data_IF_644020766195
#
_entry.id   IF_644020766195
#
_cell.length_a   1.000
_cell.length_b   1.000
_cell.length_c   1.000
_cell.angle_alpha   90.00
_cell.angle_beta   90.00
_cell.angle_gamma   90.00
#
_symmetry.space_group_name_H-M   'P 1'
#
loop_
_entity.id
_entity.type
_entity.pdbx_description
1 polymer ?
#
# COMPACT_ATOMS: atom_id res chain seq x y z
N UNK A 1 -11.65 -6.84 24.94
CA UNK A 1 -12.56 -6.11 23.73
C UNK A 1 -11.20 -5.30 22.84
N UNK A 2 -11.14 -5.88 21.85
CA UNK A 2 -10.14 -4.94 20.98
C UNK A 2 -11.56 -4.04 20.27
N UNK A 3 -11.64 -2.55 20.66
CA UNK A 3 -12.62 -1.69 20.09
C UNK A 3 -11.66 -1.71 18.00
N UNK A 4 -12.59 -2.25 17.04
CA UNK A 4 -12.54 -2.29 15.78
C UNK A 4 -11.83 -0.37 15.56
N UNK A 5 -10.94 -0.65 14.92
CA UNK A 5 -10.33 0.81 15.00
C UNK A 5 -11.12 1.53 13.71
N UNK A 6 -12.01 2.65 13.93
CA UNK A 6 -12.44 3.55 12.98
C UNK A 6 -12.16 4.07 11.69
N UNK A 7 -12.85 4.55 10.97
CA UNK A 7 -11.56 5.69 9.87
C UNK A 7 -11.41 7.20 10.26
N UNK A 8 -12.55 7.47 11.14
CA UNK A 8 -11.77 8.68 11.67
C UNK A 8 -10.76 8.58 12.87
N UNK A 9 -10.35 7.91 13.52
CA UNK A 9 -9.28 7.13 14.32
C UNK A 9 -8.14 7.14 13.65
N UNK A 10 -8.02 6.48 12.30
CA UNK A 10 -7.08 6.57 11.06
C UNK A 10 -6.88 7.75 10.72
N UNK A 11 -7.83 8.21 10.14
CA UNK A 11 -7.57 9.86 9.94
C UNK A 11 -7.00 10.69 10.54
N UNK A 12 -7.42 10.92 11.89
CA UNK A 12 -6.88 11.70 12.83
C UNK A 12 -5.29 10.84 13.44
N UNK A 13 -4.37 9.46 13.17
CA UNK A 13 -3.67 9.96 13.49
C UNK A 13 -2.91 9.91 11.92
N UNK A 14 -3.07 10.36 11.20
CA UNK A 14 -2.66 10.94 9.78
C UNK A 14 -2.08 12.07 9.70
N UNK A 15 -2.84 13.04 10.22
CA UNK A 15 -2.52 13.92 10.83
C UNK A 15 -2.50 14.71 12.21
N UNK A 16 -1.99 13.74 12.82
CA UNK A 16 -0.97 13.75 13.91
C UNK A 16 0.16 13.46 13.45
N UNK A 17 0.74 12.25 12.57
CA UNK A 17 2.19 12.23 12.46
C UNK A 17 2.27 13.37 11.09
N UNK A 18 1.30 13.65 10.46
CA UNK A 18 1.72 14.49 9.33
C UNK A 18 1.29 15.77 9.51
N UNK A 19 1.74 16.70 10.65
CA UNK A 19 1.07 18.32 10.66
C UNK A 19 1.33 19.21 9.67
N UNK A 20 1.96 18.89 8.63
CA UNK A 20 2.41 20.25 7.55
C UNK A 20 1.10 20.17 6.57
N UNK A 21 0.65 21.13 5.66
CA UNK A 21 -0.05 21.68 5.29
C UNK A 21 -0.29 20.92 3.78
N UNK A 22 -1.04 19.93 3.47
CA UNK A 22 -1.16 19.31 2.21
C UNK A 22 -2.00 20.26 1.76
N UNK A 23 -1.57 20.39 0.19
CA UNK A 23 -2.32 21.07 -0.68
C UNK A 23 -3.69 20.59 -1.28
N UNK A 24 -4.74 21.23 -1.45
CA UNK A 24 -6.26 20.25 -1.36
C UNK A 24 -6.73 19.51 -2.29
N UNK A 25 -6.00 19.64 -3.62
CA UNK A 25 -5.51 18.68 -4.66
C UNK A 25 -5.00 17.14 -4.03
N UNK A 26 -4.02 17.06 -3.96
CA UNK A 26 -3.62 15.45 -3.11
C UNK A 26 -3.90 14.89 -1.89
N UNK A 27 -4.91 16.38 -1.24
CA UNK A 27 -5.39 15.97 0.35
C UNK A 27 -6.23 14.79 0.07
N UNK A 28 -7.53 15.35 -0.55
CA UNK A 28 -8.39 14.61 -1.51
C UNK A 28 -7.57 13.00 -1.57
N UNK A 29 -6.70 13.00 -2.74
CA UNK A 29 -6.56 11.85 -3.08
C UNK A 29 -5.38 11.16 -1.97
N UNK A 30 -5.06 11.31 -1.22
CA UNK A 30 -4.32 10.76 0.15
C UNK A 30 -5.65 10.54 0.82
N UNK A 31 -6.61 11.27 1.31
CA UNK A 31 -7.60 10.89 2.34
C UNK A 31 -8.49 10.16 1.69
N UNK A 32 -8.39 9.85 0.23
CA UNK A 32 -9.63 8.81 -0.55
C UNK A 32 -8.57 7.37 -0.31
N UNK A 33 -7.30 7.30 -0.06
CA UNK A 33 -6.43 6.01 -0.72
C UNK A 33 -6.69 5.98 0.78
N UNK A 34 -5.71 6.15 1.84
CA UNK A 34 -6.53 6.01 3.61
C UNK A 34 -7.46 5.29 3.80
N UNK A 35 -8.78 6.02 3.46
CA UNK A 35 -10.17 5.81 3.66
C UNK A 35 -10.12 4.24 3.07
N UNK A 36 -10.21 4.06 1.61
CA UNK A 36 -9.99 2.54 0.97
C UNK A 36 -8.98 1.87 1.68
N UNK A 37 -7.48 1.89 2.06
CA UNK A 37 -6.95 0.86 2.77
C UNK A 37 -7.29 0.31 3.88
N UNK A 38 -8.03 1.43 4.43
CA UNK A 38 -8.03 1.06 6.02
C UNK A 38 -9.81 0.35 5.69
N UNK A 39 -10.59 0.62 4.74
CA UNK A 39 -11.84 -0.65 4.85
C UNK A 39 -11.24 -1.96 4.39
N UNK A 40 -10.04 -1.74 3.45
CA UNK A 40 -9.92 -3.42 3.30
C UNK A 40 -8.82 -4.05 4.35
N UNK A 41 -8.35 -3.08 5.47
CA UNK A 41 -7.47 -3.61 6.56
C UNK A 41 -8.45 -4.28 7.75
N UNK A 42 -9.75 -3.85 7.59
CA UNK A 42 -10.69 -4.29 8.37
C UNK A 42 -11.92 -5.29 8.22
N UNK A 43 -11.65 -5.56 6.62
CA UNK A 43 -12.48 -6.40 5.61
C UNK A 43 -11.72 -8.14 6.33
N UNK A 44 -12.80 -8.86 6.83
CA UNK A 44 -12.49 -10.04 7.00
C UNK A 44 -12.28 -11.14 5.86
N UNK A 45 -12.50 -10.42 4.59
CA UNK A 45 -12.38 -11.57 3.62
C UNK A 45 -11.06 -10.76 2.92
N UNK A 46 -10.70 -9.62 3.17
CA UNK A 46 -9.69 -9.18 2.82
C UNK A 46 -8.31 -10.06 2.66
N UNK A 47 -7.53 -10.52 1.74
CA UNK A 47 -6.17 -11.19 2.53
C UNK A 47 -4.98 -10.30 1.76
N UNK A 48 -4.48 -9.31 2.85
CA UNK A 48 -3.32 -8.81 2.50
C UNK A 48 -2.77 -9.76 1.43
N UNK A 49 -2.04 -9.28 0.26
CA UNK A 49 -0.64 -10.07 -0.80
C UNK A 49 0.20 -8.75 -1.11
N UNK A 50 1.28 -9.49 -2.59
CA UNK A 50 2.09 -8.41 -2.97
C UNK A 50 1.81 -7.33 -3.64
N UNK A 51 0.92 -8.16 -4.39
CA UNK A 51 0.03 -7.32 -5.57
C UNK A 51 -0.54 -5.60 -5.26
N UNK A 52 -1.20 -6.51 -3.83
CA UNK A 52 -1.89 -4.94 -3.27
C UNK A 52 -0.88 -4.08 -3.02
N UNK A 53 0.70 -4.24 -2.47
CA UNK A 53 1.22 -2.98 -1.87
C UNK A 53 2.14 -2.68 -3.19
N UNK A 54 2.18 -3.29 -3.96
CA UNK A 54 2.92 -2.42 -5.32
C UNK A 54 1.67 -1.36 -5.86
N UNK A 55 0.47 -2.10 -5.77
CA UNK A 55 -0.76 -1.38 -5.97
C UNK A 55 -0.75 0.08 -5.34
N UNK A 56 -1.17 0.11 -4.13
CA UNK A 56 -0.92 0.93 -2.99
C UNK A 56 0.54 2.33 -3.46
N UNK A 57 1.61 1.61 -3.31
CA UNK A 57 2.91 2.28 -3.65
C UNK A 57 2.50 3.03 -5.03
N UNK A 58 2.26 2.09 -6.17
CA UNK A 58 2.39 2.61 -7.36
C UNK A 58 1.09 3.73 -7.61
N UNK A 59 -0.34 3.84 -6.77
CA UNK A 59 -0.98 4.83 -7.06
C UNK A 59 -1.01 5.60 -6.34
N UNK A 60 0.33 5.43 -4.79
CA UNK A 60 0.53 7.11 -4.50
C UNK A 60 1.48 7.67 -4.81
N UNK A 61 2.69 7.19 -5.48
CA UNK A 61 3.62 8.06 -6.17
C UNK A 61 2.86 8.43 -7.52
N UNK A 62 1.88 7.94 -8.70
CA UNK A 62 1.48 8.44 -9.34
C UNK A 62 1.00 9.68 -9.13
N UNK A 63 -0.08 9.88 -8.27
CA UNK A 63 -0.72 10.84 -7.68
C UNK A 63 -0.22 11.73 -6.90
N UNK A 64 1.23 11.50 -6.78
CA UNK A 64 1.93 12.77 -5.89
C UNK A 64 2.91 13.09 -7.04
N UNK A 65 2.56 13.16 -8.27
CA UNK A 65 3.41 13.54 -9.28
C UNK A 65 3.41 15.09 -9.31
N UNK A 66 4.36 15.58 -9.55
CA UNK A 66 4.57 17.59 -9.12
C UNK A 66 4.01 17.78 -7.88
N UNK A 67 3.96 17.33 -7.22
CA UNK A 67 3.80 17.92 -5.53
C UNK A 67 4.95 18.79 -5.04
N UNK A 68 4.83 19.73 -4.47
CA UNK A 68 5.59 20.87 -4.33
C UNK A 68 5.11 20.83 -2.59
N UNK A 69 6.00 20.65 -1.13
CA UNK A 69 7.11 20.34 -1.41
C UNK A 69 7.74 19.03 -1.59
N UNK A 70 8.84 18.78 -2.72
CA UNK A 70 8.69 17.18 -2.90
C UNK A 70 9.37 16.19 -1.43
N UNK A 71 9.79 17.01 -0.59
CA UNK A 71 10.73 16.70 0.56
C UNK A 71 9.70 16.14 1.13
N UNK A 72 8.17 16.63 1.09
CA UNK A 72 7.23 16.36 1.64
C UNK A 72 6.40 14.72 1.59
N UNK A 73 6.46 14.35 0.33
CA UNK A 73 5.94 13.17 -0.33
C UNK A 73 6.39 12.02 0.30
N UNK A 74 7.59 12.02 1.08
CA UNK A 74 7.73 10.75 1.79
C UNK A 74 7.53 10.76 2.68
N UNK A 75 7.13 11.92 3.90
CA UNK A 75 6.79 12.11 4.89
C UNK A 75 4.98 11.51 4.95
N UNK A 76 4.57 11.99 3.70
CA UNK A 76 3.10 11.95 3.92
C UNK A 76 2.63 10.41 3.47
N UNK A 77 3.63 9.83 2.56
CA UNK A 77 3.20 7.93 2.54
C UNK A 77 3.59 7.54 3.95
N UNK A 78 4.74 7.94 4.64
CA UNK A 78 5.32 7.39 6.23
C UNK A 78 3.90 7.09 6.69
N UNK A 79 3.52 8.65 6.97
CA UNK A 79 2.12 8.79 8.02
C UNK A 79 0.84 8.40 7.34
N UNK A 80 0.86 7.81 6.00
CA UNK A 80 -0.07 7.14 5.43
C UNK A 80 -0.10 5.90 5.86
N UNK A 81 0.83 4.98 5.80
CA UNK A 81 1.33 3.69 6.29
C UNK A 81 1.07 3.48 7.82
N UNK A 82 1.38 4.48 8.15
CA UNK A 82 1.42 3.91 9.80
C UNK A 82 -0.03 5.03 10.76
N UNK A 83 -0.33 5.48 9.86
CA UNK A 83 -1.69 5.78 10.55
C UNK A 83 -2.97 4.04 10.41
N UNK A 84 -2.04 3.57 9.64
CA UNK A 84 -2.83 2.07 9.42
C UNK A 84 -2.35 1.32 10.26
N UNK A 85 -1.05 1.94 10.97
CA UNK A 85 -0.60 0.78 11.74
C UNK A 85 0.59 -0.49 11.36
N UNK A 86 1.10 0.00 9.47
CA UNK A 86 2.05 -0.95 8.88
C UNK A 86 2.87 -0.01 8.58
N UNK A 87 4.17 -0.62 8.13
CA UNK A 87 5.66 -0.15 7.87
C UNK A 87 5.53 0.34 6.68
N UNK A 88 5.87 1.33 6.23
CA UNK A 88 6.44 2.00 4.86
C UNK A 88 7.16 1.71 4.40
N UNK A 89 8.51 0.70 5.29
CA UNK A 89 9.62 0.45 4.41
C UNK A 89 9.18 -0.93 3.73
N UNK A 90 8.98 -1.56 4.51
CA UNK A 90 7.79 -2.49 4.60
C UNK A 90 7.15 -2.45 2.97
N UNK A 91 6.62 -1.67 2.78
CA UNK A 91 5.55 -1.51 1.39
C UNK A 91 6.45 -1.28 0.56
N UNK A 92 7.25 -0.46 0.77
CA UNK A 92 8.57 0.02 -0.29
C UNK A 92 9.29 -1.30 -1.25
N UNK A 93 9.72 -1.91 -0.26
CA UNK A 93 10.68 -3.12 -0.19
C UNK A 93 9.46 -4.38 -1.38
N UNK A 94 9.10 -4.30 -0.42
CA UNK A 94 7.85 -5.49 -1.13
C UNK A 94 7.54 -5.29 -2.60
N UNK A 95 6.73 -3.52 -2.77
CA UNK A 95 6.36 -3.62 -4.51
C UNK A 95 7.72 -3.49 -5.07
N UNK A 96 9.47 -3.11 -4.72
CA UNK A 96 10.18 -3.08 -5.49
C UNK A 96 10.30 -4.18 -5.84
N UNK A 97 10.54 -5.34 -4.92
CA UNK A 97 10.78 -6.64 -5.09
C UNK A 97 9.86 -7.33 -5.93
N UNK A 98 8.67 -7.15 -5.87
CA UNK A 98 7.59 -7.59 -7.32
C UNK A 98 7.92 -7.05 -8.48
N UNK A 99 8.34 -5.85 -8.13
CA UNK A 99 8.39 -5.11 -9.51
C UNK A 99 9.64 -5.78 -10.45
N UNK A 100 10.65 -6.05 -9.36
CA UNK A 100 11.92 -6.71 -10.13
C UNK A 100 11.76 -7.97 -10.56
N UNK A 101 10.86 -8.66 -9.81
CA UNK A 101 10.53 -10.23 -10.60
C UNK A 101 9.62 -9.90 -11.81
N UNK A 102 8.31 -9.38 -11.63
CA UNK A 102 7.83 -9.02 -12.79
C UNK A 102 8.11 -8.30 -14.29
N UNK A 103 9.34 -7.53 -14.33
CA UNK A 103 10.35 -7.74 -14.99
C UNK A 103 11.11 -8.40 -15.65
N UNK A 104 11.34 -9.45 -14.68
CA UNK A 104 12.25 -10.68 -15.14
C UNK A 104 11.57 -11.72 -15.88
N UNK A 105 10.46 -11.83 -15.82
CA UNK A 105 9.46 -12.85 -16.42
C UNK A 105 8.99 -12.31 -17.54
N UNK A 106 9.15 -12.54 -18.88
CA UNK A 106 8.12 -12.91 -19.54
C UNK A 106 6.67 -13.29 -18.91
N UNK A 107 5.40 -12.89 -19.45
CA UNK A 107 3.92 -13.51 -19.14
C UNK A 107 3.60 -14.55 -18.87
N UNK A 108 4.31 -15.69 -20.16
CA UNK A 108 4.41 -17.40 -20.34
C UNK A 108 5.46 -17.37 -19.28
N UNK A 109 6.16 -17.20 -18.89
CA UNK A 109 6.51 -17.59 -17.59
C UNK A 109 6.21 -17.22 -16.20
N UNK A 110 5.23 -16.23 -15.79
CA UNK A 110 4.47 -15.98 -14.48
C UNK A 110 3.67 -16.57 -14.58
N UNK A 111 3.11 -16.77 -15.85
CA UNK A 111 1.70 -18.23 -15.81
C UNK A 111 1.78 -19.18 -15.43
N UNK A 112 3.52 -20.12 -15.62
CA UNK A 112 4.07 -21.43 -15.77
C UNK A 112 4.15 -21.51 -14.39
N UNK A 113 4.98 -20.33 -13.62
CA UNK A 113 5.00 -20.60 -12.29
C UNK A 113 3.51 -20.52 -11.33
N UNK A 114 2.86 -20.10 -11.82
CA UNK A 114 1.62 -19.90 -10.90
C UNK A 114 0.68 -21.01 -10.96
N UNK A 115 1.24 -21.87 -12.22
CA UNK A 115 0.25 -23.13 -12.28
C UNK A 115 1.14 -24.04 -11.53
N UNK A 116 2.48 -24.40 -11.84
CA UNK A 116 3.29 -25.10 -10.82
C UNK A 116 3.49 -24.97 -9.43
N UNK A 117 3.09 -23.84 -9.28
CA UNK A 117 2.62 -23.96 -7.28
C UNK A 117 1.28 -24.58 -7.02
N UNK A 118 0.33 -24.55 -8.12
CA UNK A 118 -0.91 -25.54 -8.03
C UNK A 118 -0.83 -26.91 -8.35
N UNK A 119 0.46 -27.48 -8.27
CA UNK A 119 0.86 -29.00 -8.64
C UNK A 119 0.75 -29.60 -7.56
N UNK A 120 -0.19 -30.90 -7.20
CA UNK A 120 -0.45 -31.50 -5.60
C UNK A 120 1.17 -31.81 -5.54
N UNK A 121 1.94 -31.62 -4.00
CA UNK A 121 3.66 -32.04 -4.16
C UNK A 121 2.95 -33.73 -3.99
N UNK A 122 3.05 -34.74 -4.92
CA UNK A 122 3.28 -35.99 -4.87
C UNK A 122 4.81 -36.31 -4.12
N UNK A 123 4.83 -36.09 -2.82
CA UNK A 123 5.69 -36.88 -2.08
C UNK A 123 5.40 -38.33 -2.30
N UNK A 124 7.04 -39.25 -2.92
CA UNK A 124 6.83 -40.55 -2.47
C UNK A 124 8.20 -40.17 -2.13
#
# INVERSE_FOLDING_TARGET
>A
MSTVRTVSDTKRAFYTLHTRPINSIYRRVVDELMVEMHLLSVNADFSYNPIYRLGVVTAFDRFMQGYRPEEDINSIFNALCQALQEDPQQYRQEAEQIRSEATAYTVQRLFWQSLSSLAPQTHL
#
